data_IF_475489048510
#
_entry.id   IF_475489048510
#
_cell.length_a   1.000
_cell.length_b   1.000
_cell.length_c   1.000
_cell.angle_alpha   90.00
_cell.angle_beta   90.00
_cell.angle_gamma   90.00
#
_symmetry.space_group_name_H-M   'P 1'
#
loop_
_entity.id
_entity.type
_entity.pdbx_description
1 polymer ?
#
# COMPACT_ATOMS: atom_id res chain seq x y z
N UNK A 1 2.82 8.88 -5.83
CA UNK A 1 3.92 7.98 -6.09
C UNK A 1 4.74 7.43 -5.16
N UNK A 2 3.94 6.66 -4.35
CA UNK A 2 5.17 6.42 -2.94
C UNK A 2 6.52 5.28 -2.75
N UNK A 3 6.75 5.24 -2.05
CA UNK A 3 8.29 4.33 -1.70
C UNK A 3 7.80 3.14 -2.71
N UNK A 4 6.98 2.39 -2.35
CA UNK A 4 6.18 0.81 -3.16
C UNK A 4 7.15 1.01 -4.92
N UNK A 5 6.64 1.78 -5.27
CA UNK A 5 7.27 2.30 -6.86
C UNK A 5 8.62 2.43 -7.08
N UNK A 6 9.54 2.72 -5.55
CA UNK A 6 10.90 2.80 -6.15
C UNK A 6 11.70 1.36 -6.36
N UNK A 7 11.18 0.27 -5.41
CA UNK A 7 11.36 -0.73 -5.68
C UNK A 7 11.10 -1.22 -7.00
N UNK A 8 9.79 -0.66 -7.24
CA UNK A 8 9.35 -1.18 -9.17
C UNK A 8 10.31 -0.92 -9.96
N UNK A 9 10.97 0.18 -9.64
CA UNK A 9 12.01 1.29 -10.23
C UNK A 9 13.60 0.29 -10.58
N UNK A 10 13.77 -0.24 -9.24
CA UNK A 10 15.19 -0.84 -9.20
C UNK A 10 14.65 -2.71 -9.28
N UNK A 11 13.56 -3.26 -9.82
CA UNK A 11 13.35 -4.58 -10.23
C UNK A 11 14.08 -5.06 -11.24
N UNK A 12 14.03 -4.25 -12.03
CA UNK A 12 15.05 -4.65 -13.28
C UNK A 12 16.35 -4.46 -13.06
N UNK A 13 16.85 -3.81 -12.46
CA UNK A 13 18.51 -3.26 -12.39
C UNK A 13 18.65 -4.62 -11.36
N UNK A 14 18.07 -5.24 -10.06
CA UNK A 14 18.35 -5.97 -9.17
C UNK A 14 17.97 -7.51 -9.27
N UNK A 15 17.57 -7.78 -10.39
CA UNK A 15 16.92 -8.95 -10.90
C UNK A 15 15.60 -9.62 -9.17
N UNK A 16 15.57 -8.82 -8.44
CA UNK A 16 14.37 -8.61 -7.40
C UNK A 16 13.13 -9.61 -7.99
N UNK A 17 12.67 -10.61 -7.30
CA UNK A 17 11.04 -10.95 -7.50
C UNK A 17 10.00 -10.21 -6.39
N UNK A 18 9.62 -9.10 -7.01
CA UNK A 18 8.68 -8.36 -5.92
C UNK A 18 7.41 -8.52 -5.86
N UNK A 19 6.72 -9.10 -4.71
CA UNK A 19 5.53 -9.12 -4.56
C UNK A 19 5.02 -8.68 -3.85
N UNK A 20 4.01 -8.02 -4.37
CA UNK A 20 3.05 -6.80 -3.61
C UNK A 20 1.73 -7.72 -2.46
N UNK A 21 1.92 -7.55 -0.86
CA UNK A 21 1.18 -8.00 -0.05
C UNK A 21 -0.06 -6.96 0.63
N UNK A 22 -1.08 -7.27 0.34
CA UNK A 22 -1.67 -5.82 0.74
C UNK A 22 -2.32 -6.66 2.68
N UNK A 23 -1.55 -5.31 3.19
CA UNK A 23 -1.62 -5.38 4.88
C UNK A 23 -2.37 -3.86 5.43
N UNK A 24 -2.95 -4.29 6.72
CA UNK A 24 -3.57 -3.16 7.17
C UNK A 24 -3.14 -2.21 8.33
N UNK A 25 -2.85 -1.30 7.87
CA UNK A 25 -2.04 -0.64 8.89
C UNK A 25 -2.82 -0.49 10.55
N UNK A 26 -4.25 0.08 10.18
CA UNK A 26 -4.65 0.04 11.03
C UNK A 26 -4.51 -0.49 12.13
N UNK A 27 -4.61 -2.40 11.79
CA UNK A 27 -4.39 -3.63 12.46
C UNK A 27 -3.34 -3.88 12.74
N UNK A 28 -1.88 -3.58 12.47
CA UNK A 28 -0.68 -3.35 12.52
C UNK A 28 -0.26 -2.36 13.80
N UNK A 29 -1.34 -1.25 13.78
CA UNK A 29 -0.78 -0.07 14.94
C UNK A 29 -1.40 -0.79 16.24
N UNK A 30 -2.91 -1.24 16.03
CA UNK A 30 -3.69 -1.76 17.29
C UNK A 30 -2.96 -3.04 17.66
N UNK A 31 -2.29 -4.37 16.96
CA UNK A 31 -1.66 -4.88 17.38
C UNK A 31 -0.25 -4.74 18.30
N UNK A 32 0.52 -3.23 17.41
CA UNK A 32 1.79 -3.29 18.53
C UNK A 32 1.44 -2.30 19.25
N UNK A 33 0.35 -1.85 19.63
CA UNK A 33 0.06 -0.75 20.39
C UNK A 33 0.33 0.73 20.30
N UNK A 34 1.05 0.64 18.85
CA UNK A 34 1.86 2.28 18.29
C UNK A 34 0.75 3.10 18.29
N UNK A 35 0.99 4.19 18.13
CA UNK A 35 -0.12 5.46 17.74
C UNK A 35 0.74 6.13 16.76
N UNK A 36 -0.31 6.95 15.59
CA UNK A 36 0.19 7.70 14.34
C UNK A 36 0.88 8.55 15.21
N UNK A 37 2.53 9.06 14.54
CA UNK A 37 3.31 9.82 14.74
C UNK A 37 2.75 11.46 14.92
N UNK A 38 1.60 11.31 14.00
CA UNK A 38 0.66 12.58 13.71
C UNK A 38 0.10 12.98 15.18
N UNK A 39 0.13 12.50 15.85
CA UNK A 39 -1.04 12.60 16.83
C UNK A 39 0.28 13.63 17.71
N UNK A 40 1.45 13.50 17.79
CA UNK A 40 2.08 14.91 18.51
C UNK A 40 2.89 16.00 17.19
N UNK A 41 2.07 17.37 17.82
CA UNK A 41 1.64 18.32 17.14
C UNK A 41 3.11 19.06 15.81
N UNK A 42 4.19 19.02 16.63
CA UNK A 42 5.71 18.59 16.54
C UNK A 42 6.08 17.63 15.31
N UNK A 43 5.61 16.32 15.61
CA UNK A 43 5.76 15.27 14.52
C UNK A 43 5.04 15.48 13.21
N UNK A 44 3.58 15.72 13.59
CA UNK A 44 3.12 16.09 12.13
C UNK A 44 3.48 17.08 11.14
N UNK A 45 3.88 18.50 11.92
CA UNK A 45 4.52 19.44 10.86
C UNK A 45 5.73 18.85 10.33
N UNK A 46 6.45 18.41 10.84
CA UNK A 46 7.59 17.28 10.53
C UNK A 46 7.45 16.25 9.11
N UNK A 47 6.63 16.03 9.26
CA UNK A 47 5.96 15.03 8.31
C UNK A 47 5.69 15.32 7.49
N UNK A 48 4.45 16.59 7.31
CA UNK A 48 3.98 17.55 6.20
C UNK A 48 5.17 18.11 5.35
N UNK A 49 6.35 18.23 6.30
CA UNK A 49 7.73 19.31 5.40
C UNK A 49 8.01 17.93 5.22
N UNK A 50 8.32 16.46 5.59
CA UNK A 50 9.19 15.50 5.32
C UNK A 50 8.37 15.18 4.32
N UNK A 51 7.42 14.94 3.55
CA UNK A 51 6.24 14.57 2.52
C UNK A 51 6.52 15.35 1.32
N UNK A 52 6.92 17.16 1.45
CA UNK A 52 6.85 17.57 0.59
C UNK A 52 8.54 17.05 0.05
N UNK A 53 9.55 16.95 0.70
CA UNK A 53 10.77 16.51 0.63
C UNK A 53 10.97 15.36 -0.06
N UNK A 54 10.69 14.64 0.20
CA UNK A 54 10.36 12.99 -0.30
C UNK A 54 9.67 12.99 -1.79
N UNK A 55 8.71 14.05 -1.61
CA UNK A 55 7.88 14.19 -3.38
C UNK A 55 9.10 14.83 -4.45
N UNK A 56 9.94 15.66 -4.02
CA UNK A 56 11.01 16.22 -4.89
C UNK A 56 11.77 15.10 -5.00
N UNK A 57 12.29 14.40 -3.75
CA UNK A 57 13.61 13.40 -4.08
C UNK A 57 13.14 12.27 -4.87
N UNK A 58 11.92 11.95 -4.93
CA UNK A 58 11.28 10.46 -6.17
C UNK A 58 10.75 11.49 -6.88
N UNK A 59 10.92 12.34 -7.42
CA UNK A 59 10.11 12.93 -8.13
C UNK A 59 8.65 12.41 -8.48
N UNK A 60 8.19 12.47 -7.46
CA UNK A 60 6.40 11.90 -7.11
C UNK A 60 5.56 13.56 -7.18
N UNK A 61 4.72 13.57 -7.92
CA UNK A 61 3.62 14.51 -7.77
C UNK A 61 2.90 14.21 -6.58
N UNK A 62 3.09 14.47 -5.61
CA UNK A 62 2.21 14.09 -4.26
C UNK A 62 2.52 15.82 -3.61
N UNK A 63 1.08 16.49 -3.36
CA UNK A 63 0.95 17.78 -2.86
C UNK A 63 -0.12 17.31 -1.64
N UNK A 64 0.19 17.61 -0.44
CA UNK A 64 -0.02 17.73 0.58
C UNK A 64 -0.12 18.78 1.31
N UNK A 65 -1.65 19.42 1.27
CA UNK A 65 -1.96 20.32 2.16
C UNK A 65 -1.98 19.70 4.11
N UNK A 66 -1.76 20.39 4.65
CA UNK A 66 -2.69 20.23 6.25
C UNK A 66 -3.95 20.02 6.10
N UNK A 67 -4.74 20.23 5.73
CA UNK A 67 -6.21 20.01 6.01
C UNK A 67 -6.16 18.09 5.02
N UNK A 68 -5.61 17.72 3.91
CA UNK A 68 -5.45 16.80 2.92
C UNK A 68 -5.11 15.75 4.70
N UNK A 69 -4.00 16.14 4.88
CA UNK A 69 -3.15 15.08 6.29
C UNK A 69 -4.45 14.84 7.33
N UNK A 70 -4.80 15.95 7.75
CA UNK A 70 -5.99 15.46 8.69
C UNK A 70 -7.14 14.68 8.29
N UNK A 71 -7.93 14.94 7.06
CA UNK A 71 -8.73 13.94 6.07
C UNK A 71 -7.97 12.46 6.19
N UNK A 72 -6.43 12.10 5.66
CA UNK A 72 -6.26 10.89 5.36
C UNK A 72 -5.98 10.07 6.89
N UNK A 73 -5.62 10.90 7.82
CA UNK A 73 -5.86 10.51 9.00
C UNK A 73 -7.12 10.26 9.86
N UNK A 74 -8.26 10.65 9.17
CA UNK A 74 -9.37 10.32 9.49
C UNK A 74 -10.25 9.62 8.81
N UNK A 75 -9.76 8.96 7.54
CA UNK A 75 -9.82 8.39 6.13
C UNK A 75 -9.79 6.75 6.70
N UNK A 76 -10.90 6.40 6.93
CA UNK A 76 -10.68 4.58 7.37
C UNK A 76 -10.55 4.09 5.77
N UNK A 77 -9.16 3.49 5.60
CA UNK A 77 -8.48 2.64 4.57
C UNK A 77 -9.30 1.85 4.43
N UNK A 78 -10.15 0.75 5.03
CA UNK A 78 -10.35 -0.78 5.57
C UNK A 78 -11.01 -1.11 4.44
N UNK A 79 -11.67 -0.62 3.73
CA UNK A 79 -12.88 -0.72 2.62
C UNK A 79 -11.73 -1.22 1.28
N UNK A 80 -11.18 0.01 0.97
CA UNK A 80 -9.70 0.33 0.20
C UNK A 80 -9.04 -1.09 0.39
N UNK A 81 -8.29 -1.42 1.67
CA UNK A 81 -7.32 -2.72 1.76
C UNK A 81 -8.49 -3.71 1.17
N UNK A 82 -9.57 -4.49 2.01
CA UNK A 82 -10.57 -5.55 1.26
C UNK A 82 -10.76 -5.75 -0.01
N UNK A 83 -10.94 -4.48 -0.71
CA UNK A 83 -10.84 -4.19 -2.38
C UNK A 83 -9.77 -5.02 -2.85
N UNK A 84 -8.49 -4.21 -2.27
CA UNK A 84 -7.23 -4.89 -2.73
C UNK A 84 -6.81 -6.37 -2.58
N UNK A 85 -7.23 -6.23 -1.44
CA UNK A 85 -7.21 -8.32 -1.00
C UNK A 85 -8.01 -9.03 -2.05
N UNK A 86 -9.33 -8.30 -2.10
CA UNK A 86 -10.51 -9.21 -3.54
C UNK A 86 -9.33 -9.50 -4.73
N UNK A 87 -8.82 -8.39 -5.37
CA UNK A 87 -8.14 -8.51 -6.08
C UNK A 87 -6.73 -8.93 -6.30
N UNK A 88 -5.95 -9.44 -5.59
CA UNK A 88 -5.16 -10.13 -4.81
C UNK A 88 -5.78 -12.04 -4.80
N UNK A 89 -6.56 -12.18 -4.35
CA UNK A 89 -7.07 -13.34 -4.48
C UNK A 89 -7.84 -13.68 -5.77
N UNK A 90 -8.24 -12.61 -6.51
CA UNK A 90 -8.65 -12.95 -7.83
C UNK A 90 -8.01 -12.62 -8.96
N UNK A 91 -7.40 -11.96 -9.09
CA UNK A 91 -6.47 -11.20 -10.55
C UNK A 91 -4.85 -10.50 -9.65
N UNK A 92 -4.30 -11.30 -9.29
CA UNK A 92 -3.01 -10.58 -8.69
C UNK A 92 -1.80 -9.53 -9.83
N UNK A 93 -2.33 -9.90 -10.88
CA UNK A 93 -1.19 -9.32 -12.25
C UNK A 93 -2.08 -7.85 -12.04
N UNK A 94 -3.28 -7.02 -11.56
CA UNK A 94 -3.42 -5.68 -11.65
C UNK A 94 -3.10 -5.13 -10.00
N UNK A 95 -2.63 -6.05 -9.12
CA UNK A 95 -2.35 -5.71 -7.84
C UNK A 95 -1.40 -4.49 -7.47
N UNK A 96 -0.23 -4.05 -8.48
CA UNK A 96 0.40 -3.27 -8.45
C UNK A 96 -0.09 -1.62 -9.25
N UNK A 97 -0.92 -1.82 -10.42
CA UNK A 97 -1.36 -0.60 -10.67
C UNK A 97 -2.25 -0.36 -9.99
N UNK A 98 -3.27 -1.26 -9.40
CA UNK A 98 -4.77 -0.79 -8.78
C UNK A 98 -3.67 -0.25 -7.29
N UNK A 99 -3.06 -0.98 -6.73
CA UNK A 99 -2.16 0.22 -5.30
C UNK A 99 -1.68 0.95 -5.67
N UNK A 100 -1.11 1.77 -7.11
CA UNK A 100 -0.44 2.87 -7.60
C UNK A 100 -1.83 3.50 -7.65
N UNK A 101 -2.99 3.31 -8.51
CA UNK A 101 -4.54 4.63 -8.34
C UNK A 101 -4.62 4.98 -7.11
N UNK A 102 -4.97 3.82 -6.09
CA UNK A 102 -5.39 4.17 -4.85
C UNK A 102 -4.37 4.86 -4.00
N UNK A 103 -2.85 4.59 -4.33
CA UNK A 103 -1.77 6.07 -3.76
C UNK A 103 -2.28 7.38 -4.02
N UNK A 104 -2.45 7.21 -4.86
CA UNK A 104 -2.17 9.03 -5.79
C UNK A 104 -3.61 9.78 -5.56
N UNK A 105 -5.03 8.58 -5.11
CA UNK A 105 -5.82 9.20 -5.22
C UNK A 105 -6.42 8.90 -4.11
N UNK A 106 -5.52 8.28 -2.76
CA UNK A 106 -6.19 8.55 -1.02
C UNK A 106 -6.39 10.53 -0.62
N UNK A 107 -5.13 11.29 -1.77
CA UNK A 107 -5.30 12.44 -1.26
C UNK A 107 -6.12 13.43 -1.90
N UNK A 108 -7.54 12.75 -3.06
CA UNK A 108 -8.47 13.36 -3.43
C UNK A 108 -9.65 12.68 -3.16
N UNK A 109 -10.10 11.86 -3.44
CA UNK A 109 -10.90 10.94 -3.26
C UNK A 109 -10.88 9.70 -3.93
N UNK A 110 -10.93 8.49 -2.46
CA UNK A 110 -10.72 7.29 -3.43
C UNK A 110 -12.31 6.68 -3.67
N UNK A 111 -12.26 7.08 -5.20
CA UNK A 111 -13.93 6.04 -5.98
C UNK A 111 -12.95 4.87 -6.87
N UNK A 112 -13.60 4.05 -6.23
CA UNK A 112 -13.14 2.63 -6.03
C UNK A 112 -12.69 1.81 -7.93
N UNK A 113 -14.41 2.11 -8.35
CA UNK A 113 -14.44 2.45 -9.79
C UNK A 113 -13.61 3.02 -10.74
N UNK A 114 -13.16 4.58 -10.58
CA UNK A 114 -12.10 4.97 -10.98
C UNK A 114 -10.64 4.46 -11.20
N UNK A 115 -10.49 4.05 -9.72
CA UNK A 115 -9.38 3.60 -9.81
C UNK A 115 -8.85 2.39 -10.09
N UNK A 116 -9.88 1.07 -10.43
CA UNK A 116 -10.16 0.10 -11.03
C UNK A 116 -9.82 0.29 -12.45
N UNK A 117 -10.50 1.21 -13.50
CA UNK A 117 -10.60 1.30 -15.01
C UNK A 117 -9.14 1.55 -15.14
N UNK A 118 -8.36 2.80 -14.04
CA UNK A 118 -7.36 3.62 -14.74
C UNK A 118 -6.24 2.34 -14.07
N UNK A 119 -6.54 1.33 -13.41
CA UNK A 119 -5.29 0.47 -13.94
C UNK A 119 -5.71 -0.54 -14.02
N UNK A 120 -6.45 -0.79 -15.11
CA UNK A 120 -7.09 -1.50 -16.38
C UNK A 120 -7.84 -2.83 -15.79
N UNK A 121 -8.87 -2.97 -14.67
CA UNK A 121 -9.42 -3.65 -14.66
C UNK A 121 -10.78 -3.02 -15.37
N UNK A 122 -11.43 -4.16 -15.81
CA UNK A 122 -12.55 -4.51 -16.74
C UNK A 122 -13.80 -4.37 -14.93
N UNK A 123 -14.78 -3.43 -15.53
CA UNK A 123 -16.11 -3.68 -15.04
C UNK A 123 -16.58 -4.38 -13.90
N UNK A 124 -16.38 -5.36 -14.47
CA UNK A 124 -17.08 -6.79 -14.55
C UNK A 124 -16.45 -7.13 -13.19
N UNK A 125 -14.70 -7.27 -13.28
CA UNK A 125 -13.67 -7.84 -12.64
C UNK A 125 -14.09 -6.72 -11.49
N UNK A 126 -14.22 -5.84 -11.47
CA UNK A 126 -14.03 -4.86 -10.59
C UNK A 126 -15.35 -4.74 -9.60
N UNK A 127 -16.25 -5.54 -10.26
CA UNK A 127 -17.88 -5.38 -9.90
C UNK A 127 -17.82 -6.51 -8.98
N UNK A 128 -17.23 -7.71 -9.19
CA UNK A 128 -16.84 -9.23 -8.50
C UNK A 128 -15.75 -8.80 -7.16
N UNK A 129 -14.96 -7.94 -7.10
CA UNK A 129 -14.10 -7.57 -6.11
C UNK A 129 -14.62 -6.42 -5.21
N UNK A 130 -15.83 -5.89 -5.94
CA UNK A 130 -16.85 -4.93 -4.78
C UNK A 130 -17.77 -5.59 -3.98
N UNK A 131 -18.03 -6.71 -5.02
CA UNK A 131 -19.04 -7.88 -4.06
C UNK A 131 -18.37 -8.60 -2.73
N UNK A 132 -16.89 -9.22 -3.58
CA UNK A 132 -15.75 -9.62 -2.58
C UNK A 132 -15.62 -9.28 -0.87
N UNK A 133 -15.63 -7.97 -1.03
CA UNK A 133 -15.19 -6.87 0.07
C UNK A 133 -16.08 -7.44 1.48
N UNK A 134 -16.89 -7.56 1.34
CA UNK A 134 -17.69 -7.99 2.82
C UNK A 134 -17.97 -9.66 2.96
N UNK A 135 -17.42 -10.66 1.92
CA UNK A 135 -17.40 -11.94 2.52
C UNK A 135 -16.37 -11.97 3.29
N UNK A 136 -16.58 -13.26 4.40
CA UNK A 136 -15.79 -13.76 5.62
C UNK A 136 -14.16 -13.69 4.56
N UNK A 137 -14.07 -14.55 3.74
CA UNK A 137 -12.99 -14.86 3.31
C UNK A 137 -11.82 -13.73 2.47
N UNK A 138 -12.54 -13.03 2.24
CA UNK A 138 -11.56 -11.59 2.24
C UNK A 138 -11.05 -11.06 3.67
N UNK A 139 -11.98 -10.85 4.36
CA UNK A 139 -11.77 -9.91 5.93
C UNK A 139 -10.69 -10.75 6.47
N UNK A 140 -10.88 -12.43 6.29
CA UNK A 140 -9.90 -12.93 6.91
C UNK A 140 -8.50 -13.57 6.86
N UNK A 141 -8.41 -13.25 5.06
CA UNK A 141 -7.08 -13.02 4.40
C UNK A 141 -6.62 -12.26 4.65
N UNK A 142 -7.05 -10.73 4.59
CA UNK A 142 -6.79 -9.24 5.27
C UNK A 142 -5.98 -9.78 6.58
N UNK A 143 -6.57 -10.38 7.43
CA UNK A 143 -5.97 -10.28 8.69
C UNK A 143 -4.85 -11.47 8.68
N UNK A 144 -5.38 -12.28 8.09
CA UNK A 144 -3.83 -13.29 7.97
C UNK A 144 -2.30 -12.11 7.37
N UNK A 145 -2.51 -11.93 6.37
CA UNK A 145 -1.31 -11.17 5.68
C UNK A 145 -1.00 -9.93 7.22
N UNK A 146 -2.03 -9.41 7.10
CA UNK A 146 -1.15 -8.46 8.44
C UNK A 146 -0.76 -8.96 9.61
N UNK A 147 -1.16 -10.27 10.01
CA UNK A 147 -0.70 -10.99 10.85
C UNK A 147 0.78 -11.35 10.67
N UNK A 148 0.98 -11.72 9.32
CA UNK A 148 2.41 -12.21 8.72
C UNK A 148 3.47 -11.29 8.46
N UNK A 149 2.87 -9.81 8.21
CA UNK A 149 3.25 -8.54 7.96
C UNK A 149 4.17 -8.95 9.64
N UNK A 150 3.22 -8.56 10.58
CA UNK A 150 3.89 -8.40 12.17
C UNK A 150 5.12 -9.50 12.28
N UNK A 151 5.03 -10.67 11.86
CA UNK A 151 6.01 -12.04 12.48
C UNK A 151 7.19 -11.71 11.94
N UNK A 152 7.50 -10.65 10.36
CA UNK A 152 8.24 -10.10 9.67
C UNK A 152 9.11 -9.13 10.27
N UNK A 153 8.57 -8.21 10.94
CA UNK A 153 8.78 -7.43 12.57
C UNK A 153 8.49 -6.18 11.68
N UNK A 154 7.46 -5.57 11.08
CA UNK A 154 6.78 -4.36 10.11
C UNK A 154 6.23 -4.13 11.58
N UNK A 155 7.24 -2.76 11.94
CA UNK A 155 6.42 -1.97 12.47
C UNK A 155 6.31 -0.87 12.02
N UNK A 156 4.96 0.08 12.50
CA UNK A 156 4.61 1.35 11.91
C UNK A 156 5.89 2.45 12.14
N UNK A 157 6.80 2.70 12.52
CA UNK A 157 7.65 3.29 13.33
C UNK A 157 8.95 3.32 12.04
N UNK A 158 9.18 1.83 11.36
CA UNK A 158 10.58 2.01 10.68
C UNK A 158 9.91 1.39 9.30
N UNK A 159 8.69 1.30 8.79
CA UNK A 159 8.63 1.57 7.26
C UNK A 159 7.98 2.79 7.10
N UNK A 160 8.67 4.13 6.41
CA UNK A 160 7.98 5.05 5.78
C UNK A 160 6.58 4.85 5.34
N UNK A 161 5.56 6.16 6.57
CA UNK A 161 4.23 6.26 5.76
C UNK A 161 3.53 6.42 4.46
N UNK A 162 4.77 6.53 3.54
CA UNK A 162 4.11 5.98 2.12
C UNK A 162 4.11 4.72 1.52
N UNK A 163 4.26 3.66 2.90
CA UNK A 163 3.97 2.18 1.62
C UNK A 163 2.34 1.79 2.11
N UNK A 164 1.13 2.61 2.95
CA UNK A 164 -0.04 1.94 3.49
C UNK A 164 -0.85 1.34 2.88
N UNK A 165 -0.45 0.90 1.53
CA UNK A 165 -1.01 0.01 0.69
C UNK A 165 -1.15 -1.37 0.21
N UNK A 166 0.24 -1.71 0.39
CA UNK A 166 1.04 -3.08 0.00
C UNK A 166 2.00 -2.55 0.84
N UNK A 167 2.37 -3.69 1.28
CA UNK A 167 3.78 -4.14 1.46
C UNK A 167 4.30 -4.74 0.91
N UNK A 168 6.14 -4.86 0.20
CA UNK A 168 6.42 -5.31 -0.33
C UNK A 168 7.17 -6.87 0.56
N UNK A 169 6.23 -7.68 0.17
CA UNK A 169 6.48 -8.94 1.31
C UNK A 169 7.31 -9.91 0.51
N UNK A 170 8.62 -10.46 1.27
CA UNK A 170 9.84 -11.34 0.58
C UNK A 170 10.26 -10.69 -0.50
N UNK A 171 11.47 -10.06 -0.74
CA UNK A 171 12.68 -10.34 -1.71
C UNK A 171 13.06 -11.98 -1.93
N UNK A 172 13.14 -12.09 -2.26
CA UNK A 172 13.70 -13.60 -2.78
C UNK A 172 14.86 -12.77 -4.00
N UNK A 173 16.07 -12.65 -3.63
CA UNK A 173 16.84 -12.57 -4.84
C UNK A 173 17.07 -14.14 -4.91
N UNK A 174 16.90 -13.64 -6.30
CA UNK A 174 16.90 -15.01 -7.36
C UNK A 174 19.21 -15.27 -6.96
N UNK A 175 19.77 -16.35 -6.16
CA UNK A 175 20.48 -16.11 -5.98
C UNK A 175 21.28 -16.91 -7.89
N UNK A 176 22.60 -16.19 -7.88
CA UNK A 176 23.17 -16.19 -9.39
C UNK A 176 22.78 -18.05 -9.78
N UNK A 177 21.94 -17.69 -11.24
CA UNK A 177 22.30 -18.98 -11.97
C UNK A 177 23.46 -19.47 -12.19
N UNK A 178 24.11 -20.55 -11.52
CA UNK A 178 25.51 -20.75 -11.88
C UNK A 178 24.86 -20.99 -13.44
N UNK A 179 25.79 -20.93 -14.60
CA UNK A 179 25.71 -21.15 -15.77
C UNK A 179 27.02 -22.15 -15.59
N UNK A 180 26.26 -23.38 -15.11
CA UNK A 180 26.93 -24.68 -15.99
C UNK A 180 27.51 -24.39 -17.30
N UNK A 181 28.72 -24.17 -17.56
CA UNK A 181 29.68 -24.23 -18.65
C UNK A 181 30.29 -25.45 -18.63
#
# INVERSE_FOLDING_TARGET
>A
LGFSLVLCRYRHIWNIDLRFRPAFLGGIMQQTGNKPPAMLPKRGEYMLKDMKRMAKYYQVPVHMSADDFQRILGTNSLTAMRFITATDMTNPQYLEPLSREFWMRILNCIVFSQAAQQAGLSAELSQKALEMISSPTVKDRLKETTAEALKYGVRCFQWHWASQICIPSLLRIQGSKEQGG
#
